data_IF_244703636671
#
_entry.id   IF_244703636671
#
_cell.length_a   1.000
_cell.length_b   1.000
_cell.length_c   1.000
_cell.angle_alpha   90.00
_cell.angle_beta   90.00
_cell.angle_gamma   90.00
#
_symmetry.space_group_name_H-M   'P 1'
#
loop_
_entity.id
_entity.type
_entity.pdbx_description
1 polymer ?
#
# COMPACT_ATOMS: atom_id res chain seq x y z
N UNK A 1 56.11 -0.57 -60.35
CA UNK A 1 55.06 -0.23 -60.82
C UNK A 1 53.83 -0.51 -59.65
N UNK A 2 53.94 0.43 -58.52
CA UNK A 2 53.00 0.20 -57.46
C UNK A 2 51.79 1.48 -57.44
N UNK A 3 50.86 1.62 -56.70
CA UNK A 3 49.54 2.51 -56.80
C UNK A 3 49.20 2.77 -55.34
N UNK A 4 49.91 3.61 -54.77
CA UNK A 4 48.95 4.77 -53.79
C UNK A 4 48.20 4.77 -53.15
N UNK A 5 48.45 4.82 -51.91
CA UNK A 5 47.26 4.57 -50.98
C UNK A 5 46.57 5.89 -50.91
N UNK A 6 45.07 6.05 -50.79
CA UNK A 6 44.01 7.42 -50.05
C UNK A 6 43.63 7.19 -48.87
N UNK A 7 43.88 8.08 -47.71
CA UNK A 7 43.36 7.76 -46.70
C UNK A 7 42.00 8.66 -46.73
N UNK A 8 40.94 8.89 -46.67
CA UNK A 8 39.73 9.18 -46.34
C UNK A 8 39.71 9.90 -44.23
N UNK A 9 39.83 11.45 -44.34
CA UNK A 9 39.84 11.64 -43.06
C UNK A 9 38.66 12.28 -42.62
N UNK A 10 37.95 11.43 -41.55
CA UNK A 10 36.37 11.78 -41.17
C UNK A 10 36.42 13.69 -40.88
N UNK A 11 36.10 14.58 -41.04
CA UNK A 11 36.05 15.44 -40.38
C UNK A 11 34.61 15.27 -39.06
N UNK A 12 35.44 15.56 -37.83
CA UNK A 12 34.28 15.59 -36.93
C UNK A 12 33.59 17.14 -36.66
N UNK A 13 32.79 17.58 -36.86
CA UNK A 13 31.81 18.99 -36.81
C UNK A 13 32.01 18.70 -35.07
N UNK A 14 32.81 19.60 -34.69
CA UNK A 14 32.65 20.68 -33.33
C UNK A 14 31.09 21.48 -33.43
N UNK A 15 30.62 21.38 -32.48
CA UNK A 15 29.59 22.43 -32.00
C UNK A 15 29.88 23.33 -31.54
N UNK A 16 30.01 24.55 -31.94
CA UNK A 16 30.64 26.28 -31.67
C UNK A 16 30.37 26.31 -30.25
N UNK A 17 31.18 26.20 -29.28
CA UNK A 17 30.66 26.76 -27.71
C UNK A 17 29.46 27.60 -27.84
N UNK A 18 29.44 28.66 -28.54
CA UNK A 18 28.86 30.01 -28.29
C UNK A 18 27.22 29.04 -28.69
N UNK A 19 26.69 27.88 -29.20
CA UNK A 19 25.63 27.35 -29.26
C UNK A 19 24.85 26.75 -27.99
N UNK A 20 25.81 25.97 -27.08
CA UNK A 20 25.77 25.33 -26.08
C UNK A 20 25.29 26.54 -24.83
N UNK A 21 25.98 27.92 -25.02
CA UNK A 21 26.06 28.55 -24.13
C UNK A 21 24.59 29.66 -24.36
N UNK A 22 23.88 29.64 -25.52
CA UNK A 22 22.69 30.32 -25.47
C UNK A 22 21.62 29.26 -25.42
N UNK A 23 21.70 27.80 -25.44
CA UNK A 23 20.66 27.29 -24.88
C UNK A 23 20.83 26.41 -23.41
N UNK A 24 21.75 26.63 -22.86
CA UNK A 24 21.96 26.98 -21.68
C UNK A 24 21.32 28.05 -20.62
N UNK A 25 21.12 28.85 -21.46
CA UNK A 25 20.52 30.52 -20.88
C UNK A 25 19.39 30.09 -21.62
N UNK A 26 18.93 29.92 -22.21
CA UNK A 26 17.39 29.87 -22.17
C UNK A 26 16.56 28.43 -21.63
N UNK A 27 17.32 27.72 -21.27
CA UNK A 27 16.71 26.59 -20.57
C UNK A 27 16.69 27.17 -18.92
N UNK A 28 17.69 28.15 -18.24
CA UNK A 28 17.57 28.51 -17.13
C UNK A 28 16.59 29.70 -16.94
N UNK A 29 16.13 30.27 -17.81
CA UNK A 29 15.06 30.87 -18.16
C UNK A 29 14.03 30.74 -18.17
N UNK A 30 13.85 29.60 -18.68
CA UNK A 30 12.78 28.74 -18.61
C UNK A 30 12.31 28.41 -17.67
N UNK A 31 13.39 27.62 -16.28
CA UNK A 31 12.98 26.98 -15.66
C UNK A 31 12.49 27.99 -14.26
N UNK A 32 13.29 29.25 -14.45
CA UNK A 32 13.38 30.44 -13.52
C UNK A 32 11.74 30.82 -13.84
N UNK A 33 11.35 30.84 -15.09
CA UNK A 33 9.86 31.08 -15.22
C UNK A 33 8.68 30.19 -14.95
N UNK A 34 9.19 29.20 -14.97
CA UNK A 34 8.31 28.05 -14.18
C UNK A 34 8.09 28.28 -12.41
N UNK A 35 9.50 28.64 -12.15
CA UNK A 35 9.46 28.94 -10.67
C UNK A 35 8.72 29.90 -10.10
N UNK A 36 9.13 30.95 -11.23
CA UNK A 36 8.25 32.27 -11.11
C UNK A 36 6.51 32.12 -11.00
N UNK A 37 6.53 31.60 -12.21
CA UNK A 37 5.03 30.95 -12.25
C UNK A 37 4.21 30.38 -11.28
N UNK A 38 5.07 29.18 -10.35
CA UNK A 38 4.39 28.26 -9.55
C UNK A 38 4.44 29.38 -8.07
N UNK A 39 5.21 30.20 -8.14
CA UNK A 39 5.53 31.14 -6.63
C UNK A 39 4.58 31.75 -6.06
N UNK A 40 3.66 32.28 -6.83
CA UNK A 40 2.20 33.02 -6.42
C UNK A 40 1.55 31.80 -5.52
N UNK A 41 1.32 30.75 -5.97
CA UNK A 41 0.45 29.72 -5.36
C UNK A 41 1.22 28.49 -4.27
N UNK A 42 2.32 28.89 -4.35
CA UNK A 42 3.12 28.79 -2.49
C UNK A 42 2.90 29.67 -1.54
N UNK A 43 2.92 31.06 -2.09
CA UNK A 43 2.53 32.07 -1.02
C UNK A 43 0.87 32.08 -0.56
N UNK A 44 0.41 31.97 -1.63
CA UNK A 44 -1.44 32.18 -1.31
C UNK A 44 -1.88 30.30 -0.61
N UNK A 45 -1.72 30.63 0.53
CA UNK A 45 -2.36 29.62 1.60
C UNK A 45 -3.77 29.63 1.46
N UNK A 46 -4.75 29.09 0.82
CA UNK A 46 -6.23 29.28 0.91
C UNK A 46 -6.48 29.10 2.25
N UNK A 47 -7.24 29.57 2.89
CA UNK A 47 -7.61 29.21 4.43
C UNK A 47 -8.01 28.34 4.48
N UNK A 48 -7.65 26.87 5.89
CA UNK A 48 -8.10 25.82 5.47
C UNK A 48 -9.76 26.06 5.69
N UNK A 49 -10.54 24.91 4.58
CA UNK A 49 -11.71 24.81 5.17
C UNK A 49 -12.18 24.75 6.80
N UNK A 50 -13.29 25.29 7.05
CA UNK A 50 -14.04 25.29 8.20
C UNK A 50 -13.70 23.16 8.48
N UNK A 51 -13.17 23.15 9.88
CA UNK A 51 -13.51 21.10 10.16
C UNK A 51 -14.93 21.25 9.74
N UNK A 52 -15.05 19.73 8.82
CA UNK A 52 -16.75 19.71 8.92
C UNK A 52 -16.64 18.21 9.59
N UNK A 53 -17.27 18.14 10.96
CA UNK A 53 -17.44 16.24 11.99
C UNK A 53 -18.64 15.44 11.25
N UNK A 54 -19.08 15.78 9.98
CA UNK A 54 -20.53 14.39 9.72
C UNK A 54 -19.96 13.71 9.64
N UNK A 55 -21.15 12.98 10.45
CA UNK A 55 -20.72 11.15 10.52
C UNK A 55 -21.48 10.46 9.19
N UNK A 56 -21.80 11.22 7.80
CA UNK A 56 -22.38 10.72 6.59
C UNK A 56 -21.65 9.87 5.79
N UNK A 57 -21.45 8.95 5.66
CA UNK A 57 -20.34 8.03 5.08
C UNK A 57 -21.59 7.87 3.80
N UNK A 58 -21.30 7.72 2.29
CA UNK A 58 -22.01 7.72 1.21
C UNK A 58 -20.81 6.17 0.34
N UNK A 59 -21.75 5.28 0.39
CA UNK A 59 -21.10 3.96 0.06
C UNK A 59 -21.79 3.64 -1.37
N UNK A 60 -21.22 3.83 -2.69
CA UNK A 60 -21.76 3.61 -3.89
C UNK A 60 -21.29 2.03 -4.23
N UNK A 61 -21.67 1.31 -4.57
CA UNK A 61 -21.52 0.25 -5.63
C UNK A 61 -21.15 0.82 -6.69
N UNK A 62 -19.99 0.24 -7.68
CA UNK A 62 -19.68 0.45 -8.74
C UNK A 62 -19.69 -0.55 -9.51
N UNK A 63 -20.06 -0.34 -11.06
CA UNK A 63 -20.29 -1.22 -12.22
C UNK A 63 -18.62 -1.89 -12.50
N UNK A 64 -18.81 -2.63 -11.69
CA UNK A 64 -17.60 -4.13 -11.91
C UNK A 64 -17.86 -5.31 -11.79
N UNK A 65 -17.51 -6.25 -13.45
CA UNK A 65 -18.07 -7.78 -13.32
C UNK A 65 -17.12 -8.45 -12.51
N UNK A 66 -18.09 -9.59 -11.82
CA UNK A 66 -16.85 -10.56 -10.66
C UNK A 66 -15.75 -11.05 -11.71
N UNK A 67 -14.28 -11.88 -10.98
CA UNK A 67 -13.77 -12.22 -11.85
C UNK A 67 -12.90 -12.92 -11.17
N UNK A 68 -12.34 -14.35 -11.39
CA UNK A 68 -11.64 -15.30 -10.92
C UNK A 68 -9.85 -14.97 -10.88
N UNK A 69 -9.47 -15.36 -9.72
CA UNK A 69 -7.79 -15.38 -9.81
C UNK A 69 -7.52 -16.18 -8.98
N UNK A 70 -7.52 -17.23 -9.32
CA UNK A 70 -6.89 -18.83 -8.64
C UNK A 70 -7.89 -18.81 -7.28
N UNK A 71 -7.09 -19.07 -6.69
CA UNK A 71 -8.25 -19.17 -5.16
C UNK A 71 -8.95 -17.65 -4.47
N UNK A 72 -8.43 -16.28 -5.07
CA UNK A 72 -9.88 -15.62 -5.00
C UNK A 72 -10.50 -15.47 -5.95
N UNK A 73 -11.43 -14.90 -6.00
CA UNK A 73 -12.26 -13.92 -6.66
C UNK A 73 -13.03 -12.66 -6.53
N UNK A 74 -12.36 -11.53 -7.35
CA UNK A 74 -13.56 -10.71 -7.19
C UNK A 74 -14.70 -10.48 -6.83
N UNK A 75 -15.56 -10.02 -6.74
CA UNK A 75 -16.67 -10.19 -6.05
C UNK A 75 -17.49 -8.49 -6.69
N UNK A 76 -16.96 -7.69 -6.07
CA UNK A 76 -17.51 -6.30 -5.67
C UNK A 76 -16.89 -5.08 -5.32
N UNK A 77 -17.16 -3.72 -5.77
CA UNK A 77 -15.92 -2.63 -5.65
C UNK A 77 -17.57 -1.49 -4.95
N UNK A 78 -16.94 -0.61 -3.88
CA UNK A 78 -17.59 0.26 -3.71
C UNK A 78 -16.99 1.82 -3.69
N UNK A 79 -16.89 2.76 -3.89
CA UNK A 79 -16.82 4.12 -3.74
C UNK A 79 -17.51 4.61 -2.28
N UNK A 80 -16.74 5.01 -1.52
CA UNK A 80 -16.63 6.07 -0.07
C UNK A 80 -16.50 7.61 -0.53
N UNK A 81 -17.16 8.29 -0.06
CA UNK A 81 -17.38 9.18 0.30
C UNK A 81 -17.84 9.89 1.74
N UNK A 82 -17.16 11.15 2.12
CA UNK A 82 -17.81 11.57 3.42
C UNK A 82 -17.30 13.30 2.99
N UNK A 83 -17.89 14.12 3.61
CA UNK A 83 -17.99 15.77 4.07
C UNK A 83 -16.59 16.07 4.68
N UNK A 84 -16.45 14.53 5.88
CA UNK A 84 -15.76 14.76 7.14
C UNK A 84 -14.30 15.32 6.51
N UNK A 85 -13.43 15.70 7.59
CA UNK A 85 -12.45 16.73 7.37
C UNK A 85 -11.18 15.32 7.85
N UNK A 86 -12.27 14.36 8.08
CA UNK A 86 -11.19 13.56 8.93
C UNK A 86 -11.10 11.99 8.10
N UNK A 87 -12.07 12.25 6.86
CA UNK A 87 -12.43 11.02 5.72
C UNK A 87 -11.11 10.93 4.64
N UNK A 88 -10.31 9.90 4.46
CA UNK A 88 -9.62 9.55 3.98
C UNK A 88 -8.34 9.19 3.94
N UNK A 89 -7.45 8.85 3.46
CA UNK A 89 -5.94 8.54 3.54
C UNK A 89 -5.60 7.32 4.27
N UNK A 90 -6.53 6.18 4.20
CA UNK A 90 -6.28 4.98 4.93
C UNK A 90 -5.37 4.20 4.32
N UNK A 91 -4.81 4.11 5.10
CA UNK A 91 -2.94 3.10 5.16
C UNK A 91 -3.43 2.07 5.80
N UNK A 92 -4.44 1.23 6.27
CA UNK A 92 -4.45 -0.08 6.85
C UNK A 92 -6.37 -0.02 7.47
N UNK A 93 -6.37 -1.50 7.34
CA UNK A 93 -7.92 -2.29 7.51
C UNK A 93 -7.85 -3.15 8.18
N UNK A 94 -9.03 -3.47 9.69
CA UNK A 94 -8.96 -4.97 10.32
C UNK A 94 -10.53 -5.09 9.88
N UNK A 95 -10.78 -6.13 10.90
CA UNK A 95 -11.98 -6.66 10.69
C UNK A 95 -12.26 -6.37 12.66
N UNK A 96 -12.93 -5.32 12.91
CA UNK A 96 -13.06 -4.60 14.58
C UNK A 96 -13.98 -5.92 15.34
N UNK A 97 -14.78 -6.79 14.50
CA UNK A 97 -16.02 -7.54 15.10
C UNK A 97 -17.57 -7.79 14.12
N UNK A 98 -17.68 -8.55 13.95
CA UNK A 98 -19.01 -9.01 13.02
C UNK A 98 -19.47 -8.69 11.82
N UNK A 99 -19.22 -8.56 10.57
CA UNK A 99 -20.00 -7.28 9.97
C UNK A 99 -19.67 -6.09 9.82
N UNK A 100 -17.89 -5.74 10.56
CA UNK A 100 -17.57 -4.39 10.28
C UNK A 100 -16.55 -3.99 9.93
N UNK A 101 -16.02 -3.07 9.26
CA UNK A 101 -14.58 -2.91 9.24
C UNK A 101 -14.12 -1.54 10.19
N UNK A 102 -12.63 -1.66 9.86
CA UNK A 102 -12.19 -0.36 10.83
C UNK A 102 -10.96 -0.11 10.06
N UNK A 103 -10.90 1.28 9.07
CA UNK A 103 -9.76 1.35 8.74
C UNK A 103 -9.42 2.93 9.24
N UNK A 104 -8.28 2.99 9.10
CA UNK A 104 -6.89 3.97 9.91
C UNK A 104 -6.31 4.59 9.15
N UNK A 105 -6.83 5.94 9.45
CA UNK A 105 -5.15 7.01 8.09
C UNK A 105 -4.38 7.50 8.80
N UNK A 106 -3.27 7.85 7.49
CA UNK A 106 -2.03 8.57 8.27
C UNK A 106 -2.62 9.88 8.88
N UNK A 107 -3.30 10.15 8.46
CA UNK A 107 -3.65 11.46 9.55
C UNK A 107 -4.47 11.43 11.06
N UNK A 108 -4.21 10.48 11.84
CA UNK A 108 -4.77 10.43 12.78
C UNK A 108 -6.30 10.20 12.98
N UNK A 109 -6.57 9.49 12.05
CA UNK A 109 -8.07 9.59 11.69
C UNK A 109 -8.77 8.17 11.86
N UNK A 110 -9.88 7.40 11.81
CA UNK A 110 -10.11 6.55 11.85
C UNK A 110 -11.88 6.15 10.76
N UNK A 111 -12.12 5.89 10.40
CA UNK A 111 -13.45 5.19 10.04
C UNK A 111 -13.93 3.75 9.69
N UNK A 112 -14.78 3.82 11.03
CA UNK A 112 -15.49 2.31 11.61
C UNK A 112 -16.76 2.29 10.70
N UNK A 113 -17.12 1.14 9.68
CA UNK A 113 -18.38 1.21 8.77
C UNK A 113 -19.09 -0.38 8.77
N UNK A 114 -20.25 -0.42 8.83
CA UNK A 114 -20.63 -1.47 8.62
C UNK A 114 -20.05 -2.19 7.22
N UNK A 115 -19.87 -3.56 6.95
CA UNK A 115 -19.48 -4.18 5.29
C UNK A 115 -21.11 -3.83 4.51
N UNK A 116 -20.26 -3.44 3.70
CA UNK A 116 -21.52 -2.85 2.27
C UNK A 116 -22.43 -3.40 2.19
N UNK A 117 -22.71 -5.10 2.19
CA UNK A 117 -23.28 -5.88 1.64
C UNK A 117 -23.57 -6.63 2.91
N UNK A 118 -23.65 -6.61 4.12
CA UNK A 118 -25.02 -6.79 5.29
C UNK A 118 -25.28 -5.55 5.94
N UNK A 119 -26.93 -6.42 6.73
CA UNK A 119 -27.26 -5.44 7.05
C UNK A 119 -26.39 -4.25 8.63
N UNK A 120 -26.35 -3.52 8.76
CA UNK A 120 -25.85 -2.54 9.44
C UNK A 120 -26.46 -2.47 10.93
N UNK A 121 -25.84 -3.19 11.76
CA UNK A 121 -26.27 -2.81 13.16
C UNK A 121 -26.18 -1.45 13.89
N UNK A 122 -25.62 -0.45 12.95
CA UNK A 122 -24.85 0.28 13.53
C UNK A 122 -24.39 1.17 12.60
N UNK A 123 -24.64 2.77 12.24
CA UNK A 123 -24.08 3.55 11.90
C UNK A 123 -22.52 3.49 10.98
N UNK A 124 -21.93 4.09 9.94
CA UNK A 124 -20.70 4.50 9.91
C UNK A 124 -20.10 5.35 11.25
N UNK A 125 -19.12 5.32 11.97
CA UNK A 125 -18.40 6.60 12.46
C UNK A 125 -16.95 6.72 12.19
N UNK A 126 -16.70 8.43 11.97
CA UNK A 126 -15.26 8.69 11.75
C UNK A 126 -14.92 9.65 12.88
N UNK A 127 -13.54 9.65 13.11
CA UNK A 127 -13.38 9.75 14.57
C UNK A 127 -11.72 10.10 14.52
N UNK A 128 -10.90 11.09 15.43
CA UNK A 128 -9.75 10.78 15.93
C UNK A 128 -9.59 9.97 15.97
N UNK A 129 -7.76 8.83 16.35
CA UNK A 129 -7.73 8.00 15.81
C UNK A 129 -5.88 8.13 16.42
N UNK A 130 -5.17 7.26 17.70
CA UNK A 130 -4.25 7.53 17.63
C UNK A 130 -3.45 8.68 18.82
N UNK A 131 -2.25 8.64 19.13
CA UNK A 131 -1.53 9.46 20.15
C UNK A 131 -2.10 10.74 20.42
N UNK A 132 -1.80 10.80 21.38
CA UNK A 132 -2.61 12.40 22.20
C UNK A 132 -1.76 13.44 21.46
N UNK A 133 -1.06 13.54 20.67
CA UNK A 133 -0.49 14.83 19.99
C UNK A 133 -0.30 14.83 18.52
N UNK A 134 -2.14 15.19 18.00
CA UNK A 134 -2.42 15.13 16.83
C UNK A 134 -1.55 16.04 15.94
N UNK A 135 -1.16 17.16 16.22
CA UNK A 135 -0.62 18.41 15.69
C UNK A 135 1.30 17.92 15.16
N UNK A 136 1.29 16.69 16.04
CA UNK A 136 2.72 16.36 15.57
C UNK A 136 2.40 14.92 14.54
N UNK A 137 2.21 15.33 13.25
CA UNK A 137 3.03 14.28 12.01
C UNK A 137 3.41 12.91 12.59
N UNK A 138 4.77 13.08 12.78
CA UNK A 138 5.10 12.17 13.32
C UNK A 138 4.60 11.14 14.36
N UNK A 139 3.38 11.43 14.96
CA UNK A 139 3.03 10.72 15.88
C UNK A 139 1.77 10.12 15.11
N UNK A 140 1.26 10.37 14.10
CA UNK A 140 -0.49 9.94 13.75
C UNK A 140 -0.40 9.50 12.36
N UNK A 141 0.66 9.16 11.63
CA UNK A 141 1.28 8.58 10.23
C UNK A 141 1.49 7.18 10.10
N UNK A 142 0.10 6.42 10.68
CA UNK A 142 0.10 5.40 10.85
C UNK A 142 0.30 4.60 9.36
N UNK A 143 0.77 3.74 9.06
CA UNK A 143 0.89 2.66 8.07
C UNK A 143 0.02 1.00 8.01
N UNK A 144 0.56 0.67 9.39
CA UNK A 144 -0.25 -0.83 9.30
C UNK A 144 -0.95 -0.55 10.52
N UNK A 145 -1.50 -1.75 10.68
CA UNK A 145 -2.08 -1.71 11.38
C UNK A 145 -2.88 -3.54 11.80
N UNK A 146 -2.65 -4.36 12.91
CA UNK A 146 -3.23 -5.78 13.09
C UNK A 146 -4.06 -5.82 14.75
N UNK A 147 -4.85 -6.86 14.53
CA UNK A 147 -5.51 -6.75 15.52
C UNK A 147 -6.23 -8.33 15.78
N UNK A 148 -6.17 -9.07 17.00
CA UNK A 148 -6.32 -9.82 17.80
C UNK A 148 -7.67 -9.90 18.03
N UNK A 149 -8.53 -11.05 17.03
CA UNK A 149 -10.00 -10.91 17.56
C UNK A 149 -10.65 -11.58 18.88
N UNK A 150 -9.84 -12.02 19.68
CA UNK A 150 -10.04 -12.90 21.02
C UNK A 150 -9.92 -11.91 22.13
N UNK A 151 -8.55 -10.74 22.09
CA UNK A 151 -8.71 -9.74 23.65
C UNK A 151 -9.20 -8.61 22.57
N UNK A 152 -8.98 -8.26 21.00
CA UNK A 152 -9.46 -7.34 20.50
C UNK A 152 -8.18 -5.86 20.88
N UNK A 153 -7.59 -6.28 21.35
CA UNK A 153 -6.11 -5.62 21.20
C UNK A 153 -5.86 -5.01 19.52
N UNK A 154 -5.79 -3.94 19.38
CA UNK A 154 -5.33 -3.05 18.29
C UNK A 154 -3.63 -2.72 18.30
N UNK A 155 -3.09 -3.05 17.50
CA UNK A 155 -1.60 -2.81 17.18
C UNK A 155 -1.50 -1.90 16.02
N UNK A 156 -1.04 -1.25 16.11
CA UNK A 156 -0.56 0.18 14.93
C UNK A 156 1.01 0.73 15.03
N UNK A 157 1.45 0.66 13.76
CA UNK A 157 2.57 0.88 13.24
C UNK A 157 2.83 1.98 12.74
N UNK A 158 3.36 2.90 13.02
CA UNK A 158 3.51 4.66 12.79
C UNK A 158 5.08 4.77 11.88
N UNK A 159 4.82 5.23 10.58
CA UNK A 159 6.10 5.18 9.34
C UNK A 159 6.74 6.39 10.40
N UNK A 160 6.55 7.39 10.35
CA UNK A 160 7.42 8.67 10.80
C UNK A 160 8.27 8.77 11.88
N UNK A 161 7.53 8.10 12.79
CA UNK A 161 8.60 7.62 14.51
C UNK A 161 8.95 6.11 14.13
N UNK A 162 8.94 5.52 13.51
CA UNK A 162 8.89 4.23 13.99
C UNK A 162 8.40 3.50 14.78
N UNK A 163 7.55 3.61 15.02
CA UNK A 163 6.95 3.58 16.40
C UNK A 163 5.73 2.45 16.72
N UNK A 164 5.67 0.99 17.44
CA UNK A 164 4.43 0.09 17.25
C UNK A 164 4.05 0.54 18.20
N UNK A 165 2.01 0.96 18.04
CA UNK A 165 1.37 1.10 19.91
C UNK A 165 0.30 -0.23 19.77
N UNK A 166 0.47 -0.24 20.90
CA UNK A 166 -0.63 -1.19 21.38
C UNK A 166 -1.58 -0.63 22.28
N UNK A 167 -2.97 -0.42 21.07
CA UNK A 167 -4.68 -0.21 21.85
C UNK A 167 -5.55 -1.44 22.39
N UNK A 168 -6.65 -0.71 23.41
CA UNK A 168 -7.45 -2.22 23.63
C UNK A 168 -8.46 -1.42 23.06
N UNK A 169 -9.80 -2.49 23.32
CA UNK A 169 -10.95 -2.48 22.44
C UNK A 169 -11.69 -1.16 22.03
N UNK A 170 -11.20 -0.04 22.95
CA UNK A 170 -11.50 1.51 23.81
C UNK A 170 -10.57 2.55 22.91
N UNK A 171 -9.71 1.35 22.53
CA UNK A 171 -8.80 2.68 21.52
C UNK A 171 -7.58 2.95 22.69
N UNK A 172 -7.92 2.97 23.34
CA UNK A 172 -7.16 3.79 24.81
C UNK A 172 -5.54 2.96 24.18
N UNK A 173 -4.66 3.55 25.20
CA UNK A 173 -3.58 3.20 24.86
C UNK A 173 -2.57 2.46 25.68
N UNK A 174 -2.70 1.30 25.64
CA UNK A 174 -1.75 0.79 26.83
C UNK A 174 -0.35 -0.09 26.71
N UNK A 175 0.28 0.41 25.54
CA UNK A 175 1.56 0.56 25.23
C UNK A 175 2.24 0.85 24.21
N UNK A 176 3.76 1.01 24.05
CA UNK A 176 4.51 1.22 23.20
C UNK A 176 6.12 0.62 23.16
N UNK A 177 6.43 0.63 21.56
CA UNK A 177 7.94 0.33 21.33
C UNK A 177 8.08 0.77 20.51
N UNK A 178 9.63 1.47 20.54
CA UNK A 178 10.74 1.32 19.26
C UNK A 178 11.63 0.39 18.67
N UNK A 179 11.04 -0.27 18.06
CA UNK A 179 12.13 -1.43 18.04
C UNK A 179 13.50 -0.70 17.02
N UNK A 180 14.32 -0.88 17.01
CA UNK A 180 15.62 -0.38 17.38
C UNK A 180 16.24 -0.68 15.55
N UNK A 181 15.46 -2.13 15.02
CA UNK A 181 15.43 -2.41 14.08
C UNK A 181 14.58 -1.66 12.75
N UNK A 182 13.61 -0.66 13.10
CA UNK A 182 13.16 0.39 12.21
C UNK A 182 13.81 1.45 11.82
N UNK A 183 14.13 1.95 13.10
CA UNK A 183 14.72 3.01 13.47
C UNK A 183 15.71 3.08 12.16
N UNK A 184 16.43 1.90 12.01
CA UNK A 184 17.44 1.78 10.48
C UNK A 184 16.81 1.53 9.60
N UNK A 185 15.45 1.74 8.90
CA UNK A 185 14.73 1.86 8.06
C UNK A 185 14.84 3.21 6.77
N UNK A 186 14.53 3.51 5.64
CA UNK A 186 14.18 4.63 5.38
C UNK A 186 13.28 5.48 5.74
N UNK A 187 13.52 6.84 6.13
CA UNK A 187 12.82 7.77 6.17
C UNK A 187 11.24 7.37 5.87
N UNK A 188 11.25 6.96 4.58
CA UNK A 188 10.19 6.93 3.59
C UNK A 188 10.20 5.55 2.99
N UNK A 189 9.93 4.38 4.05
CA UNK A 189 9.70 3.10 3.54
C UNK A 189 9.98 2.39 4.98
N UNK A 190 9.18 3.14 6.13
CA UNK A 190 8.70 2.43 7.50
C UNK A 190 7.77 1.42 7.30
N UNK A 191 7.27 0.94 8.36
CA UNK A 191 6.55 -0.59 8.64
C UNK A 191 5.17 -0.06 8.11
N UNK A 192 5.42 -0.39 6.56
CA UNK A 192 4.29 -0.48 5.66
C UNK A 192 2.77 -2.03 5.81
N UNK A 193 3.26 -2.72 6.25
CA UNK A 193 3.12 -3.69 6.91
C UNK A 193 3.04 -4.57 7.90
N UNK A 194 1.86 -5.00 8.37
CA UNK A 194 1.70 -5.19 9.88
C UNK A 194 1.17 -6.42 10.13
N UNK A 195 0.80 -8.08 10.74
CA UNK A 195 0.47 -9.19 10.91
C UNK A 195 0.89 -9.42 11.96
N UNK A 196 -0.49 -9.46 13.01
CA UNK A 196 -0.32 -10.63 14.09
C UNK A 196 -0.74 -12.01 13.64
N UNK A 197 0.27 -12.77 13.52
CA UNK A 197 -0.26 -14.73 13.09
C UNK A 197 -0.96 -15.31 14.55
N UNK A 198 -1.85 -15.96 13.74
CA UNK A 198 -2.84 -17.16 15.10
C UNK A 198 -1.85 -17.87 15.85
N UNK A 199 -0.87 -18.05 15.90
CA UNK A 199 0.21 -18.29 16.61
C UNK A 199 0.55 -17.35 17.48
N UNK A 200 0.47 -16.14 17.41
CA UNK A 200 1.00 -14.99 18.79
C UNK A 200 2.37 -14.29 17.88
N UNK A 201 2.85 -14.92 16.70
CA UNK A 201 4.05 -14.51 16.32
C UNK A 201 3.42 -12.69 15.75
N UNK A 202 4.70 -11.73 15.10
CA UNK A 202 3.93 -10.51 14.65
C UNK A 202 5.01 -10.38 13.18
N UNK A 203 4.98 -10.12 11.98
CA UNK A 203 5.73 -9.94 11.10
C UNK A 203 5.15 -8.79 10.73
N UNK A 204 6.08 -7.95 10.47
CA UNK A 204 6.60 -6.07 10.14
C UNK A 204 7.32 -6.22 9.25
N UNK A 205 7.02 -5.39 8.09
CA UNK A 205 7.42 -5.43 6.67
C UNK A 205 8.01 -3.67 6.43
N UNK A 206 9.08 -3.44 5.51
CA UNK A 206 9.32 -2.23 5.27
C UNK A 206 8.84 -1.97 4.28
N UNK A 207 8.16 -0.57 3.57
CA UNK A 207 8.00 -0.49 1.97
C UNK A 207 9.36 -1.09 1.13
N UNK A 208 10.68 -1.10 1.66
CA UNK A 208 11.82 -0.96 0.43
C UNK A 208 12.74 -0.89 1.19
N UNK A 209 14.02 -1.96 0.71
CA UNK A 209 15.51 -1.26 1.02
C UNK A 209 15.81 0.16 1.30
N UNK A 210 16.49 0.16 2.42
CA UNK A 210 17.42 1.52 2.27
C UNK A 210 18.63 1.11 1.46
N UNK A 211 18.68 0.19 0.71
CA UNK A 211 20.07 0.01 -0.20
C UNK A 211 19.39 0.78 -1.66
N UNK A 212 18.92 1.86 -2.48
CA UNK A 212 18.73 2.11 -3.87
C UNK A 212 19.12 0.57 -4.42
N UNK A 213 18.01 0.48 -5.02
CA UNK A 213 18.16 -0.35 -6.95
C UNK A 213 17.68 -1.77 -6.18
N UNK A 214 17.72 -1.70 -4.48
CA UNK A 214 17.60 -3.02 -4.45
C UNK A 214 16.13 -3.61 -4.21
N UNK A 215 15.85 -4.80 -5.15
CA UNK A 215 13.90 -4.82 -4.81
C UNK A 215 13.76 -5.78 -3.79
N UNK A 216 13.96 -5.27 -2.75
CA UNK A 216 13.67 -5.96 -1.28
C UNK A 216 13.22 -5.18 -0.17
N UNK A 217 12.33 -5.55 0.73
CA UNK A 217 11.89 -5.25 1.85
C UNK A 217 12.22 -5.63 3.33
N UNK A 218 12.97 -4.97 4.21
CA UNK A 218 13.31 -5.35 5.45
C UNK A 218 12.27 -5.89 6.01
N UNK A 219 12.52 -7.32 6.52
CA UNK A 219 11.43 -7.66 7.65
C UNK A 219 11.99 -7.97 9.11
N UNK A 220 10.65 -8.10 10.12
CA UNK A 220 10.65 -8.45 10.93
C UNK A 220 9.75 -9.14 11.97
N UNK A 221 10.08 -10.36 11.80
CA UNK A 221 9.57 -11.59 12.96
C UNK A 221 9.94 -11.58 14.51
N UNK A 222 8.73 -10.99 14.87
CA UNK A 222 8.73 -11.02 16.60
C UNK A 222 7.83 -12.52 16.95
N UNK A 223 8.68 -12.64 18.05
CA UNK A 223 8.10 -14.19 18.63
C UNK A 223 6.80 -14.28 19.75
N UNK A 224 6.49 -12.70 19.32
CA UNK A 224 5.26 -12.08 20.11
C UNK A 224 4.75 -11.03 19.78
N UNK A 225 4.12 -10.45 21.06
CA UNK A 225 3.70 -9.14 21.15
C UNK A 225 5.28 -7.58 20.86
N UNK A 226 5.02 -7.15 20.30
CA UNK A 226 6.48 -6.50 19.99
C UNK A 226 6.77 -5.41 21.34
N UNK A 227 5.16 -4.85 21.90
CA UNK A 227 5.60 -4.09 23.19
C UNK A 227 6.03 -4.84 24.18
N UNK A 228 6.04 -6.11 24.59
CA UNK A 228 6.22 -7.04 25.32
C UNK A 228 7.84 -7.46 25.20
N UNK A 229 7.60 -8.35 23.66
CA UNK A 229 8.74 -9.45 23.04
C UNK A 229 9.29 -8.57 22.45
N UNK A 230 10.29 -7.41 22.14
CA UNK A 230 10.56 -6.20 21.36
C UNK A 230 12.02 -7.03 20.75
N UNK A 231 12.47 -8.34 20.93
CA UNK A 231 13.78 -8.52 19.42
C UNK A 231 12.88 -10.14 18.93
N UNK A 232 13.34 -8.99 17.37
CA UNK A 232 12.18 -9.88 16.34
C UNK A 232 14.08 -10.46 15.79
N UNK A 233 13.24 -11.56 14.86
CA UNK A 233 14.12 -12.32 13.94
C UNK A 233 13.95 -11.29 12.65
N UNK A 234 14.98 -10.81 12.03
CA UNK A 234 15.36 -9.82 11.07
C UNK A 234 15.19 -11.00 9.72
N UNK A 235 14.53 -10.89 9.04
CA UNK A 235 14.95 -11.22 7.23
C UNK A 235 14.22 -10.37 6.50
N UNK A 236 14.85 -10.94 5.00
CA UNK A 236 14.38 -9.62 3.70
C UNK A 236 13.01 -10.66 3.26
N UNK A 237 11.96 -9.65 2.85
CA UNK A 237 10.85 -10.31 2.23
C UNK A 237 11.31 -9.68 0.26
N UNK A 238 11.29 -10.38 -0.15
CA UNK A 238 11.55 -10.20 -1.86
C UNK A 238 10.47 -10.06 -2.66
N UNK A 239 9.86 -8.89 -3.36
CA UNK A 239 8.69 -8.88 -3.82
C UNK A 239 9.10 -8.78 -5.65
N UNK A 240 7.70 -9.07 -6.51
CA UNK A 240 8.17 -8.89 -7.68
C UNK A 240 9.12 -7.62 -7.86
N UNK A 241 9.70 -7.62 -8.84
CA UNK A 241 10.52 -6.71 -9.64
C UNK A 241 9.88 -5.32 -9.59
N UNK A 242 9.78 -4.28 -8.58
CA UNK A 242 9.68 -2.84 -8.81
C UNK A 242 8.27 -2.62 -7.89
N UNK A 243 7.47 -4.04 -7.32
CA UNK A 243 6.54 -3.64 -6.29
C UNK A 243 7.33 -3.82 -4.99
N UNK A 244 6.06 -3.43 -3.83
CA UNK A 244 6.57 -3.27 -2.78
C UNK A 244 5.37 -3.60 -2.02
N UNK A 245 5.48 -4.39 -0.53
CA UNK A 245 4.20 -4.53 0.07
C UNK A 245 3.74 -3.07 0.57
N UNK A 246 1.98 -3.74 1.14
CA UNK A 246 1.51 -2.14 1.43
C UNK A 246 0.66 -2.71 2.88
N UNK A 247 0.40 -4.23 2.71
CA UNK A 247 0.17 -4.55 3.80
C UNK A 247 -0.10 -6.01 3.80
N UNK A 248 -0.83 -6.74 5.32
CA UNK A 248 -0.38 -8.23 5.09
C UNK A 248 -1.64 -8.87 5.88
N UNK A 249 -2.22 -9.58 5.74
CA UNK A 249 -3.66 -10.40 6.25
C UNK A 249 -3.16 -11.85 6.51
N UNK A 250 -3.61 -12.59 7.08
CA UNK A 250 -3.66 -14.08 7.21
C UNK A 250 -5.05 -14.80 6.58
N UNK A 251 -4.99 -16.05 6.21
CA UNK A 251 -5.87 -16.46 5.14
C UNK A 251 -6.41 -17.82 6.29
N UNK A 252 -7.56 -18.42 6.38
CA UNK A 252 -7.97 -19.55 6.90
C UNK A 252 -6.96 -20.28 7.18
N UNK A 253 -5.86 -20.94 6.39
CA UNK A 253 -5.21 -22.13 6.13
C UNK A 253 -4.06 -21.57 6.61
N UNK A 254 -3.25 -20.40 7.25
CA UNK A 254 -2.48 -19.94 7.77
C UNK A 254 -1.16 -19.66 6.89
N UNK A 255 -1.82 -19.56 5.57
CA UNK A 255 -0.82 -18.74 4.60
C UNK A 255 -1.13 -16.87 4.59
N UNK A 256 -0.35 -16.06 4.39
CA UNK A 256 -0.03 -14.80 4.31
C UNK A 256 -0.55 -14.16 3.19
N UNK A 257 -1.95 -13.44 3.09
CA UNK A 257 -2.19 -13.07 2.06
C UNK A 257 -1.10 -11.20 2.26
N UNK A 258 -0.90 -10.95 1.00
CA UNK A 258 0.44 -9.75 0.60
C UNK A 258 -0.34 -8.95 -0.42
N UNK A 259 -0.60 -7.60 0.24
CA UNK A 259 -1.44 -6.82 -0.69
C UNK A 259 0.27 -6.23 -1.29
N UNK A 260 0.87 -5.64 -2.42
CA UNK A 260 1.31 -5.28 -3.23
C UNK A 260 1.13 -4.20 -4.15
N UNK A 261 1.95 -3.13 -4.01
CA UNK A 261 1.98 -2.20 -5.22
C UNK A 261 2.85 -1.66 -5.79
N UNK A 262 2.82 -1.32 -6.94
CA UNK A 262 3.84 0.05 -7.52
C UNK A 262 3.20 1.00 -8.13
N UNK A 263 4.04 1.86 -8.91
CA UNK A 263 3.78 3.14 -9.38
C UNK A 263 3.94 3.29 -11.07
N UNK A 264 3.56 3.78 -11.72
CA UNK A 264 3.55 3.66 -13.12
C UNK A 264 3.36 5.17 -13.32
N UNK A 265 4.52 6.16 -13.99
CA UNK A 265 4.13 7.30 -14.63
C UNK A 265 3.41 6.82 -16.06
N UNK A 266 2.82 8.22 -15.47
CA UNK A 266 1.87 8.59 -16.72
C UNK A 266 1.10 10.02 -16.48
N UNK A 267 -0.34 10.24 -17.27
CA UNK A 267 -1.19 11.07 -17.09
C UNK A 267 -2.66 10.41 -16.71
N UNK A 268 -3.06 10.47 -15.81
CA UNK A 268 -2.62 10.51 -13.91
C UNK A 268 -1.58 9.19 -14.20
N UNK A 269 -1.04 9.44 -12.84
CA UNK A 269 -0.19 8.70 -12.53
C UNK A 269 -0.88 7.31 -12.09
N UNK A 270 -0.44 6.28 -12.18
CA UNK A 270 -1.57 4.60 -11.97
C UNK A 270 -0.56 3.90 -10.70
N UNK A 271 -1.11 3.16 -10.31
CA UNK A 271 -0.89 2.61 -9.12
C UNK A 271 -1.28 0.95 -9.32
N UNK A 272 -0.67 0.24 -10.10
CA UNK A 272 -1.03 -1.59 -10.28
C UNK A 272 -0.72 -2.06 -9.06
N UNK A 273 -1.47 -3.14 -8.82
CA UNK A 273 -1.62 -3.71 -7.48
C UNK A 273 -1.72 -4.89 -8.13
N UNK A 274 -0.93 -5.77 -6.61
CA UNK A 274 -1.28 -7.26 -7.00
C UNK A 274 -1.21 -8.37 -5.50
N UNK A 275 -1.75 -9.32 -5.97
CA UNK A 275 -1.81 -10.11 -4.27
C UNK A 275 -1.25 -11.14 -4.37
N UNK A 276 -0.22 -10.98 -3.19
CA UNK A 276 0.55 -12.49 -3.74
C UNK A 276 0.16 -13.56 -1.99
N UNK A 277 0.82 -14.50 -2.12
CA UNK A 277 0.40 -15.04 -0.86
C UNK A 277 1.57 -15.98 -0.42
N UNK A 278 2.21 -16.17 0.67
CA UNK A 278 3.44 -16.64 1.33
C UNK A 278 2.97 -17.66 2.33
N UNK A 279 3.94 -18.90 2.56
CA UNK A 279 3.61 -19.19 3.91
C UNK A 279 4.60 -18.61 4.91
N UNK A 280 4.35 -18.38 6.02
CA UNK A 280 4.81 -17.66 6.90
C UNK A 280 6.14 -18.47 7.70
N UNK A 281 5.66 -20.19 7.54
CA UNK A 281 6.43 -21.13 8.53
C UNK A 281 8.16 -21.16 7.74
N UNK A 282 7.97 -20.26 6.20
CA UNK A 282 9.28 -20.22 5.47
C UNK A 282 10.24 -19.22 6.09
N UNK A 283 9.84 -18.53 6.90
CA UNK A 283 10.55 -16.99 7.35
C UNK A 283 11.69 -17.80 7.96
N UNK A 284 12.76 -17.50 7.74
CA UNK A 284 14.14 -17.97 8.60
C UNK A 284 14.84 -16.53 8.97
N UNK A 285 15.28 -16.55 9.90
CA UNK A 285 16.39 -15.40 10.51
C UNK A 285 17.70 -15.37 9.68
N UNK A 286 17.72 -14.27 8.77
CA UNK A 286 18.93 -13.74 7.69
C UNK A 286 18.25 -14.34 6.18
N UNK A 287 17.11 -14.83 6.50
CA UNK A 287 16.97 -15.78 5.16
C UNK A 287 16.15 -14.83 4.25
N UNK A 288 15.72 -15.08 3.25
CA UNK A 288 14.72 -14.38 2.03
C UNK A 288 13.25 -15.11 2.06
N UNK A 289 12.53 -14.62 2.49
CA UNK A 289 10.92 -14.59 2.78
C UNK A 289 10.06 -14.54 0.55
N UNK A 290 10.00 -15.12 0.36
CA UNK A 290 9.25 -15.06 -1.57
C UNK A 290 7.76 -15.28 -1.12
N UNK A 291 6.87 -14.66 -2.26
CA UNK A 291 5.22 -14.65 -1.88
C UNK A 291 5.37 -15.21 -3.75
N UNK A 292 3.98 -15.82 -3.73
CA UNK A 292 4.03 -16.05 -5.50
C UNK A 292 2.54 -15.38 -5.35
N UNK A 293 3.01 -14.32 -6.58
CA UNK A 293 1.57 -13.73 -6.80
C UNK A 293 0.43 -14.59 -7.56
N UNK A 294 -0.68 -14.07 -7.29
CA UNK A 294 -1.86 -14.97 -7.07
C UNK A 294 -3.05 -14.17 -7.99
N UNK A 295 -2.57 -12.74 -7.81
CA UNK A 295 -4.01 -11.75 -8.69
C UNK A 295 -3.27 -10.72 -9.13
N UNK A 296 -3.53 -10.09 -10.44
CA UNK A 296 -3.14 -8.86 -10.77
C UNK A 296 -4.27 -7.91 -10.67
N UNK A 297 -4.73 -7.02 -9.74
CA UNK A 297 -5.36 -6.14 -9.67
C UNK A 297 -5.61 -5.16 -10.34
N UNK A 298 -4.58 -5.08 -11.58
CA UNK A 298 -4.96 -4.21 -12.56
C UNK A 298 -5.19 -4.39 -13.86
N UNK A 299 -6.36 -3.68 -14.26
CA UNK A 299 -7.22 -3.76 -15.21
C UNK A 299 -8.34 -4.16 -15.12
N UNK A 300 -8.97 -5.00 -15.10
CA UNK A 300 -10.69 -5.45 -14.86
C UNK A 300 -11.61 -5.09 -13.64
N UNK A 301 -10.64 -4.26 -12.75
CA UNK A 301 -10.56 -4.10 -11.10
C UNK A 301 -10.74 -2.85 -11.32
N UNK A 302 -11.33 -1.91 -10.61
CA UNK A 302 -11.17 -0.21 -10.80
C UNK A 302 -9.48 -0.39 -9.75
N UNK A 303 -8.91 0.40 -10.81
CA UNK A 303 -7.68 0.63 -9.60
C UNK A 303 -7.60 2.10 -9.48
N UNK A 304 -6.31 1.92 -7.93
CA UNK A 304 -6.63 2.98 -7.28
C UNK A 304 -5.16 2.78 -6.58
N UNK A 305 -5.47 3.47 -5.31
CA UNK A 305 -3.89 3.32 -4.18
C UNK A 305 -3.98 2.39 -3.03
N UNK A 306 -4.25 1.40 -3.75
CA UNK A 306 -4.37 -0.15 -2.52
C UNK A 306 -3.45 -0.16 -1.29
N UNK A 307 -4.04 -0.11 -0.46
CA UNK A 307 -3.25 0.10 0.78
C UNK A 307 -3.37 -0.90 2.01
N UNK A 308 -4.67 -0.78 2.59
CA UNK A 308 -5.15 -1.98 3.12
C UNK A 308 -5.79 -3.07 3.41
N UNK A 309 -5.72 -4.07 3.90
CA UNK A 309 -6.38 -5.71 3.39
C UNK A 309 -6.39 -6.38 4.72
N UNK A 310 -8.09 -6.68 4.91
CA UNK A 310 -8.40 -7.25 6.08
C UNK A 310 -9.18 -8.90 5.52
N UNK A 311 -9.27 -9.43 6.37
CA UNK A 311 -9.49 -10.99 5.90
C UNK A 311 -10.57 -11.23 7.01
N UNK A 312 -12.38 -11.98 7.03
CA UNK A 312 -13.38 -11.68 7.30
C UNK A 312 -13.47 -13.11 7.31
N UNK A 313 -12.86 -14.64 8.00
CA UNK A 313 -13.26 -15.86 7.80
C UNK A 313 -14.44 -16.20 7.87
N UNK A 314 -15.26 -17.29 7.02
CA UNK A 314 -16.26 -17.37 6.10
C UNK A 314 -16.44 -19.09 6.92
N UNK A 315 -17.84 -19.73 7.35
CA UNK A 315 -17.70 -20.51 7.75
C UNK A 315 -17.46 -21.91 7.16
N UNK A 316 -16.74 -23.06 6.70
CA UNK A 316 -16.40 -24.23 5.77
C UNK A 316 -14.90 -23.90 5.40
N UNK A 317 -14.31 -22.86 5.71
CA UNK A 317 -12.55 -22.65 5.60
C UNK A 317 -12.34 -21.63 5.11
N UNK A 318 -13.14 -21.07 4.02
CA UNK A 318 -13.29 -19.67 3.23
C UNK A 318 -12.82 -18.59 3.95
N UNK A 319 -13.10 -17.55 3.19
CA UNK A 319 -12.97 -16.25 3.78
C UNK A 319 -13.75 -15.22 2.86
N UNK A 320 -14.40 -13.77 3.04
CA UNK A 320 -14.00 -12.41 2.13
C UNK A 320 -13.09 -12.31 2.77
N UNK A 321 -12.22 -11.29 1.83
CA UNK A 321 -11.38 -10.39 1.64
C UNK A 321 -11.56 -8.87 0.87
N UNK A 322 -11.17 -8.06 2.23
CA UNK A 322 -11.47 -6.64 1.84
C UNK A 322 -10.34 -5.81 1.81
N UNK A 323 -10.31 -5.03 0.95
CA UNK A 323 -8.65 -3.99 0.62
C UNK A 323 -9.80 -2.38 0.07
N UNK A 324 -9.05 -1.88 0.65
CA UNK A 324 -8.98 -0.46 0.46
C UNK A 324 -8.20 0.58 -0.01
N UNK A 325 -8.45 1.37 -0.52
CA UNK A 325 -7.52 2.23 -1.01
C UNK A 325 -7.47 3.85 -0.47
N UNK A 326 -6.16 4.04 -0.36
CA UNK A 326 -6.20 5.28 0.10
C UNK A 326 -6.00 6.29 -0.99
N UNK A 327 -6.24 7.46 -0.88
CA UNK A 327 -6.79 8.74 -1.60
C UNK A 327 -5.80 9.95 -1.57
N UNK A 328 -4.70 9.62 -0.87
CA UNK A 328 -3.51 10.62 -0.71
C UNK A 328 -4.28 12.72 -0.71
N UNK A 329 -5.79 12.25 -0.31
CA UNK A 329 -6.23 13.53 -0.23
C UNK A 329 -6.35 14.23 -1.89
N UNK A 330 -5.83 13.17 -2.52
CA UNK A 330 -6.04 13.05 -4.27
C UNK A 330 -6.99 13.79 -5.28
N UNK A 331 -6.97 14.66 -5.98
CA UNK A 331 -8.36 14.52 -6.34
C UNK A 331 -8.29 14.21 -7.56
N UNK A 332 -7.82 12.93 -7.96
CA UNK A 332 -7.46 12.02 -9.25
C UNK A 332 -7.60 10.71 -8.60
N UNK A 333 -7.55 10.48 -7.00
CA UNK A 333 -7.66 9.38 -6.72
C UNK A 333 -8.86 9.19 -5.89
N UNK A 334 -9.52 7.86 -5.09
CA UNK A 334 -10.81 7.79 -4.28
C UNK A 334 -10.71 6.60 -3.55
N UNK A 335 -11.00 6.81 -2.57
CA UNK A 335 -11.74 6.07 -1.53
C UNK A 335 -12.48 4.75 -2.17
N UNK A 336 -11.83 3.45 -2.54
CA UNK A 336 -12.29 2.60 -2.99
C UNK A 336 -12.25 1.50 -1.51
N UNK A 337 -13.30 0.76 -1.54
CA UNK A 337 -13.49 -0.80 -0.96
C UNK A 337 -13.57 -1.73 -1.96
N UNK A 338 -12.66 -2.77 -1.92
CA UNK A 338 -12.93 -4.34 -2.69
C UNK A 338 -13.14 -5.46 -2.13
N UNK A 339 -13.97 -6.26 -2.27
CA UNK A 339 -14.59 -7.39 -2.08
C UNK A 339 -14.12 -8.58 -2.65
N UNK A 340 -13.48 -9.34 -2.11
CA UNK A 340 -13.04 -10.95 -2.97
C UNK A 340 -13.70 -12.20 -1.91
N UNK A 341 -14.08 -13.35 -2.52
CA UNK A 341 -13.80 -14.16 -2.35
C UNK A 341 -12.75 -15.42 -2.30
N UNK A 342 -12.46 -15.36 -1.00
CA UNK A 342 -11.21 -16.62 -0.58
C UNK A 342 -12.12 -17.71 -0.43
N UNK A 343 -11.20 -19.23 -1.88
CA UNK A 343 -11.60 -20.65 -1.07
C UNK A 343 -10.23 -21.17 -1.54
N UNK A 344 -9.81 -21.82 -0.49
CA UNK A 344 -8.66 -22.65 -0.12
C UNK A 344 -9.07 -23.94 -2.12
N UNK A 345 -8.48 -24.07 -2.73
CA UNK A 345 -8.56 -25.07 -3.98
C UNK A 345 -9.16 -24.57 -4.88
N UNK A 346 -9.46 -23.96 -4.85
CA UNK A 346 -10.33 -23.05 -6.38
C UNK A 346 -9.48 -23.21 -7.41
N UNK A 347 -9.54 -24.08 -8.96
CA UNK A 347 -8.99 -23.94 -9.85
C UNK A 347 -8.25 -22.60 -10.55
N UNK A 348 -7.12 -22.94 -10.53
CA UNK A 348 -6.21 -21.71 -10.98
C UNK A 348 -6.92 -21.77 -12.95
N UNK A 349 -7.26 -20.46 -13.15
CA UNK A 349 -7.53 -20.76 -14.51
C UNK A 349 -6.44 -20.09 -15.20
N UNK A 350 -5.61 -21.28 -16.24
CA UNK A 350 -4.23 -20.44 -16.64
C UNK A 350 -4.81 -19.51 -17.91
N UNK A 351 -4.04 -18.47 -17.56
CA UNK A 351 -3.90 -17.40 -18.74
C UNK A 351 -3.81 -18.17 -19.98
N UNK A 352 -4.96 -17.78 -20.67
CA UNK A 352 -5.22 -17.96 -21.83
C UNK A 352 -4.22 -17.33 -22.80
N UNK A 353 -3.13 -18.10 -23.60
CA UNK A 353 -1.72 -17.96 -23.76
C UNK A 353 -1.82 -16.64 -25.33
N UNK A 354 -0.92 -16.07 -25.34
CA UNK A 354 -0.71 -15.38 -26.12
C UNK A 354 -1.13 -15.94 -27.72
N UNK A 355 -1.48 -15.12 -28.67
CA UNK A 355 -2.01 -16.07 -29.73
C UNK A 355 -0.34 -16.16 -30.50
N UNK A 356 -0.51 -17.76 -30.88
CA UNK A 356 0.62 -18.20 -31.83
C UNK A 356 0.83 -17.27 -33.06
N UNK A 357 1.89 -16.68 -33.41
CA UNK A 357 2.77 -16.24 -34.62
C UNK A 357 1.73 -17.27 -35.76
N UNK A 358 0.54 -16.44 -36.46
CA UNK A 358 0.60 -17.27 -37.62
C UNK A 358 1.64 -17.04 -38.96
N UNK A 359 2.77 -18.23 -38.63
CA UNK A 359 3.43 -18.10 -39.82
C UNK A 359 3.09 -18.19 -41.20
N UNK A 360 3.17 -17.20 -42.26
CA UNK A 360 2.90 -16.81 -43.12
C UNK A 360 3.45 -17.99 -44.13
N UNK A 361 3.37 -18.73 -44.27
CA UNK A 361 4.11 -19.72 -45.42
C UNK A 361 3.42 -20.44 -46.64
N UNK A 362 2.43 -19.40 -47.94
CA UNK A 362 3.23 -19.22 -49.04
C UNK A 362 2.45 -18.46 -50.18
#
# INVERSE_FOLDING_TARGET
>A
MEPGVARFAARSAAVPAAAVSAARRWRLLALAGVALGLAPGTFVRSPKPPENRSQVLTVERLAAAPRQFGEFRFLAAWRLTSANSRFGGYSALVVPGEGRLLAINDAGGMLEMPMPDRPAAAPARIAGFGPRDPDNKAMVDSEAATRDPLTGMLWVAYESSGMIVRYDRAFLWRGYVFPAEIGRWPKNGGPEGMLRLRDGRFIVLSERDPKRGVASSPGLLFPGDPVDKAQPAKFTFEPPAGYRPTDLAELPDGRVAILLRTWKLGLPVRFPSKLAVADPAEIRAGGVWRAQVVADLFGPIPSDNYEGIAIDPEPGGGATVWIVSDDNTASFQRTLLLKFSWNPGAPTQKARGSPARLSANR
#
